data_IF_553041743527
#
_entry.id   IF_553041743527
#
_cell.length_a   1.000
_cell.length_b   1.000
_cell.length_c   1.000
_cell.angle_alpha   90.00
_cell.angle_beta   90.00
_cell.angle_gamma   90.00
#
_symmetry.space_group_name_H-M   'P 1'
#
loop_
_entity.id
_entity.type
_entity.pdbx_description
1 polymer ?
#
# COMPACT_ATOMS: atom_id res chain seq x y z
N UNK A 1 -37.37 36.65 -64.41
CA UNK A 1 -36.95 37.93 -65.33
C UNK A 1 -35.21 38.01 -64.78
N UNK A 2 -34.86 37.41 -65.59
CA UNK A 2 -33.85 38.13 -66.84
C UNK A 2 -32.62 39.06 -66.34
N UNK A 3 -31.56 39.21 -66.26
CA UNK A 3 -30.53 38.55 -67.74
C UNK A 3 -29.24 38.92 -66.80
N UNK A 4 -28.30 37.79 -67.21
CA UNK A 4 -27.77 37.58 -68.52
C UNK A 4 -27.28 38.45 -69.30
N UNK A 5 -25.80 38.24 -69.71
CA UNK A 5 -24.31 38.96 -70.40
C UNK A 5 -23.26 39.19 -69.92
N UNK A 6 -21.78 38.28 -70.25
CA UNK A 6 -21.21 38.18 -71.36
C UNK A 6 -20.42 39.29 -71.62
N UNK A 7 -19.26 38.73 -71.50
CA UNK A 7 -18.08 38.89 -72.90
C UNK A 7 -17.09 39.47 -72.70
N UNK A 8 -15.72 38.76 -73.09
CA UNK A 8 -14.76 38.82 -74.05
C UNK A 8 -13.52 39.77 -73.73
N UNK A 9 -12.40 40.04 -73.98
CA UNK A 9 -11.85 39.60 -74.68
C UNK A 9 -10.40 39.95 -74.33
N UNK A 10 -9.07 39.07 -74.62
CA UNK A 10 -8.30 39.14 -75.39
C UNK A 10 -6.81 39.81 -74.81
N UNK A 11 -5.48 38.62 -74.92
CA UNK A 11 -4.54 38.83 -75.30
C UNK A 11 -3.57 39.79 -74.98
N UNK A 12 -2.34 39.90 -74.33
CA UNK A 12 -0.71 40.28 -74.92
C UNK A 12 -0.07 39.24 -74.12
N UNK A 13 0.87 38.81 -74.85
CA UNK A 13 2.04 38.18 -74.66
C UNK A 13 3.14 38.92 -74.40
N UNK A 14 4.00 38.74 -73.23
CA UNK A 14 5.07 39.03 -72.58
C UNK A 14 6.08 38.28 -71.64
N UNK A 15 6.85 37.28 -72.41
CA UNK A 15 7.77 36.12 -72.04
C UNK A 15 9.07 37.29 -71.24
N UNK A 16 8.82 37.01 -69.78
CA UNK A 16 10.16 37.58 -69.38
C UNK A 16 10.78 35.88 -68.46
N UNK A 17 11.49 35.51 -69.48
CA UNK A 17 12.29 34.39 -68.36
C UNK A 17 12.59 35.00 -67.11
N UNK A 18 12.66 34.80 -65.91
CA UNK A 18 13.39 35.00 -64.67
C UNK A 18 14.03 33.76 -64.23
N UNK A 19 15.24 33.48 -64.43
CA UNK A 19 16.08 32.71 -63.21
C UNK A 19 16.25 33.21 -62.41
N UNK A 20 15.29 32.56 -61.19
CA UNK A 20 15.22 32.19 -60.18
C UNK A 20 16.25 31.03 -59.46
N UNK A 21 17.01 31.47 -59.44
CA UNK A 21 18.17 30.48 -58.25
C UNK A 21 17.82 30.24 -57.08
N UNK A 22 17.14 28.86 -56.89
CA UNK A 22 17.19 28.28 -55.98
C UNK A 22 18.58 28.31 -55.12
N UNK A 23 18.06 28.79 -53.66
CA UNK A 23 19.53 28.35 -52.94
C UNK A 23 19.11 27.21 -52.17
N UNK A 24 19.53 26.19 -52.40
CA UNK A 24 19.34 24.64 -51.72
C UNK A 24 20.14 24.68 -50.90
N UNK A 25 19.17 25.25 -49.76
CA UNK A 25 19.31 24.57 -48.45
C UNK A 25 19.61 23.37 -48.12
N UNK A 26 20.84 23.44 -47.62
CA UNK A 26 21.21 21.51 -47.25
C UNK A 26 20.83 21.97 -45.83
N UNK A 27 19.88 21.12 -45.57
CA UNK A 27 19.39 21.25 -43.90
C UNK A 27 20.40 19.82 -43.79
N UNK A 28 21.81 20.77 -43.26
CA UNK A 28 22.84 19.41 -42.73
C UNK A 28 21.92 18.91 -41.30
N UNK A 29 21.16 17.70 -41.53
CA UNK A 29 20.87 17.29 -40.43
C UNK A 29 21.99 16.40 -39.44
N UNK A 30 22.33 17.94 -38.71
CA UNK A 30 23.19 16.73 -37.50
C UNK A 30 22.68 15.49 -37.26
N UNK A 31 22.76 14.33 -37.73
CA UNK A 31 23.39 13.22 -36.83
C UNK A 31 23.25 13.57 -35.33
N UNK A 32 22.53 13.68 -34.67
CA UNK A 32 22.83 13.64 -33.16
C UNK A 32 23.73 12.28 -33.30
N UNK A 33 25.21 12.81 -32.54
CA UNK A 33 25.82 11.64 -32.22
C UNK A 33 25.89 10.24 -32.26
N UNK A 34 25.22 8.97 -32.31
CA UNK A 34 25.38 8.02 -31.78
C UNK A 34 25.23 7.45 -30.56
N UNK A 35 24.18 7.86 -30.12
CA UNK A 35 24.17 6.98 -28.56
C UNK A 35 24.53 5.97 -29.14
N UNK A 36 25.60 5.28 -28.19
CA UNK A 36 26.33 4.05 -28.20
C UNK A 36 24.79 3.37 -28.06
N UNK A 37 24.39 2.35 -28.80
CA UNK A 37 23.25 2.01 -28.66
C UNK A 37 23.74 0.23 -27.97
N UNK A 38 23.51 0.54 -26.89
CA UNK A 38 24.21 -1.12 -26.13
C UNK A 38 22.93 -2.25 -26.42
N UNK A 39 23.39 -3.91 -26.49
CA UNK A 39 23.00 -4.80 -26.84
C UNK A 39 21.62 -4.23 -26.22
N UNK A 40 20.46 -4.77 -26.70
CA UNK A 40 19.57 -5.30 -26.33
C UNK A 40 19.08 -6.27 -24.57
N UNK A 41 18.90 -5.87 -23.85
CA UNK A 41 18.72 -6.97 -22.36
C UNK A 41 19.86 -6.69 -21.86
N UNK A 42 21.27 -6.43 -22.25
CA UNK A 42 22.37 -5.97 -21.80
C UNK A 42 22.64 -5.20 -20.43
N UNK A 43 23.61 -5.26 -19.11
CA UNK A 43 23.36 -4.81 -18.30
C UNK A 43 23.41 -3.05 -18.59
N UNK A 44 24.70 -2.72 -19.80
CA UNK A 44 24.54 -0.85 -19.95
C UNK A 44 23.22 -0.55 -20.56
N UNK A 45 22.41 -1.58 -21.40
CA UNK A 45 21.23 -1.10 -21.87
C UNK A 45 19.80 -0.91 -20.97
N UNK A 46 20.02 -2.10 -20.36
CA UNK A 46 19.35 -2.01 -19.11
C UNK A 46 19.36 -0.60 -18.02
N UNK A 47 20.34 -0.77 -17.49
CA UNK A 47 20.95 0.36 -16.58
C UNK A 47 21.18 1.67 -17.41
N UNK A 48 20.86 2.13 -18.25
CA UNK A 48 21.04 3.29 -19.16
C UNK A 48 19.56 3.84 -18.91
N UNK A 49 18.62 2.85 -19.25
CA UNK A 49 17.24 2.99 -19.08
C UNK A 49 16.74 3.14 -17.96
N UNK A 50 17.46 2.27 -17.02
CA UNK A 50 17.27 2.95 -15.31
C UNK A 50 17.26 4.21 -15.18
N UNK A 51 18.44 4.41 -15.52
CA UNK A 51 18.99 6.25 -14.92
C UNK A 51 18.33 7.42 -15.79
N UNK A 52 17.74 6.64 -16.96
CA UNK A 52 17.05 7.81 -18.05
C UNK A 52 15.66 7.80 -17.29
N UNK A 53 15.22 7.00 -16.41
CA UNK A 53 13.91 6.88 -15.63
C UNK A 53 13.88 7.45 -14.92
N UNK A 54 14.86 7.37 -13.82
CA UNK A 54 15.40 7.37 -12.69
C UNK A 54 15.42 9.44 -12.96
N UNK A 55 16.10 9.92 -13.47
CA UNK A 55 16.45 11.27 -13.88
C UNK A 55 15.27 11.82 -14.16
N UNK A 56 14.25 11.39 -14.91
CA UNK A 56 12.64 11.95 -15.42
C UNK A 56 11.60 12.16 -14.42
N UNK A 57 11.74 10.64 -13.63
CA UNK A 57 10.86 10.06 -12.75
C UNK A 57 10.90 10.33 -11.25
N UNK A 58 12.08 10.00 -10.87
CA UNK A 58 12.74 9.54 -9.61
C UNK A 58 12.51 11.22 -8.41
N UNK A 59 12.08 10.77 -7.43
CA UNK A 59 11.55 11.91 -6.26
C UNK A 59 13.65 12.92 -6.13
N UNK A 60 14.23 11.84 -6.14
CA UNK A 60 15.30 12.47 -5.75
C UNK A 60 16.62 12.69 -6.92
N UNK A 61 16.07 12.83 -8.20
CA UNK A 61 16.68 13.02 -9.29
C UNK A 61 17.89 13.92 -9.61
N UNK A 62 17.72 14.95 -8.99
CA UNK A 62 18.72 16.00 -9.00
C UNK A 62 19.84 15.78 -7.69
N UNK A 63 19.71 14.62 -6.94
CA UNK A 63 21.10 13.85 -6.47
C UNK A 63 21.62 12.37 -7.16
N UNK A 64 21.15 12.04 -8.28
CA UNK A 64 21.72 10.85 -8.86
C UNK A 64 23.61 11.17 -9.36
N UNK A 65 24.00 9.71 -9.17
CA UNK A 65 25.42 10.41 -9.73
C UNK A 65 25.80 10.36 -10.82
N UNK A 66 26.47 11.53 -10.93
CA UNK A 66 26.33 12.03 -12.54
C UNK A 66 27.27 10.78 -13.54
N UNK A 67 28.30 9.92 -12.64
CA UNK A 67 28.67 9.13 -13.56
C UNK A 67 28.45 7.55 -12.69
N UNK A 68 27.07 7.15 -12.85
CA UNK A 68 27.51 5.81 -12.50
C UNK A 68 27.96 4.60 -13.15
N UNK A 69 28.64 3.39 -12.61
CA UNK A 69 29.04 2.48 -13.06
C UNK A 69 27.51 1.34 -13.98
N UNK A 70 27.24 1.52 -15.45
CA UNK A 70 26.10 0.95 -16.23
C UNK A 70 26.59 -0.42 -16.37
N UNK A 71 27.89 -1.11 -16.41
CA UNK A 71 28.05 -2.29 -16.03
C UNK A 71 27.72 -3.33 -15.19
N UNK A 72 27.47 -2.88 -13.82
CA UNK A 72 26.98 -3.83 -13.00
C UNK A 72 25.07 -4.62 -13.15
N UNK A 73 25.15 -5.46 -12.29
CA UNK A 73 23.87 -6.34 -12.60
C UNK A 73 22.70 -4.96 -12.66
N UNK A 74 21.14 -5.06 -12.90
CA UNK A 74 20.58 -3.84 -12.73
C UNK A 74 19.92 -3.71 -11.48
N UNK A 75 19.68 -5.16 -10.66
CA UNK A 75 19.53 -4.72 -9.32
C UNK A 75 20.36 -4.12 -8.30
N UNK A 76 22.19 -4.37 -8.44
CA UNK A 76 23.04 -4.05 -7.87
C UNK A 76 22.93 -2.37 -8.51
N UNK A 77 23.34 -2.07 -9.45
CA UNK A 77 23.29 -0.69 -10.50
C UNK A 77 21.84 0.31 -9.73
N UNK A 78 20.89 -0.32 -9.87
CA UNK A 78 19.72 0.28 -9.02
C UNK A 78 20.03 0.70 -7.89
N UNK A 79 20.40 -0.67 -7.02
CA UNK A 79 20.65 -0.19 -5.44
C UNK A 79 21.96 1.35 -5.51
N UNK A 80 23.15 1.19 -6.47
CA UNK A 80 23.80 1.63 -5.95
C UNK A 80 23.35 3.41 -6.62
N UNK A 81 22.55 3.77 -7.28
CA UNK A 81 22.31 5.14 -7.62
C UNK A 81 21.24 5.44 -6.56
N UNK A 82 20.42 4.47 -6.06
CA UNK A 82 18.94 4.94 -4.78
C UNK A 82 19.73 5.94 -4.02
N UNK A 83 18.83 6.80 -3.64
CA UNK A 83 19.09 7.89 -2.13
C UNK A 83 18.62 6.64 -0.82
N UNK A 84 19.97 7.02 -0.39
CA UNK A 84 19.99 6.36 1.05
C UNK A 84 18.16 6.71 1.83
N UNK A 85 17.96 7.98 1.49
CA UNK A 85 16.50 8.36 2.51
C UNK A 85 15.38 7.29 1.57
N UNK A 86 15.64 6.96 0.34
CA UNK A 86 14.87 6.25 -0.24
C UNK A 86 14.62 4.95 0.27
N UNK A 87 13.44 4.26 0.84
CA UNK A 87 13.32 2.90 1.78
C UNK A 87 12.01 1.83 1.17
N UNK A 88 12.03 2.57 -0.36
CA UNK A 88 10.58 1.91 -0.79
C UNK A 88 10.68 1.81 -2.39
N UNK A 89 11.51 2.63 -3.44
CA UNK A 89 11.91 2.26 -3.98
C UNK A 89 12.51 0.56 -4.50
N UNK A 90 11.62 0.13 -5.53
CA UNK A 90 12.97 -1.28 -6.18
C UNK A 90 12.38 -1.44 -7.66
N UNK A 91 13.12 -2.11 -7.90
CA UNK A 91 13.42 -2.85 -9.39
C UNK A 91 13.03 -4.23 -9.59
N UNK A 92 12.70 -4.69 -10.15
CA UNK A 92 12.40 -6.82 -10.46
C UNK A 92 12.28 -6.65 -11.99
N UNK A 93 12.44 -8.15 -12.32
CA UNK A 93 12.45 -8.50 -13.48
C UNK A 93 10.90 -10.04 -13.57
N UNK A 94 9.74 -9.43 -13.69
CA UNK A 94 8.19 -10.11 -13.38
C UNK A 94 8.20 -11.65 -13.37
N UNK A 95 9.03 -12.13 -14.41
CA UNK A 95 9.06 -14.12 -14.54
C UNK A 95 10.50 -13.93 -13.41
N UNK A 96 11.07 -13.46 -12.71
CA UNK A 96 12.16 -14.11 -12.03
C UNK A 96 11.98 -14.03 -10.45
N UNK A 97 11.84 -15.12 -9.66
CA UNK A 97 10.63 -15.23 -8.33
C UNK A 97 12.04 -14.64 -7.17
N UNK A 98 13.61 -14.46 -7.98
CA UNK A 98 14.40 -13.89 -7.12
C UNK A 98 14.54 -12.49 -7.24
N UNK A 99 14.30 -11.96 -7.52
CA UNK A 99 13.88 -10.57 -7.89
C UNK A 99 12.60 -9.87 -7.32
N UNK A 100 11.87 -10.54 -7.01
CA UNK A 100 10.43 -10.99 -6.45
C UNK A 100 10.96 -10.72 -5.15
N UNK A 101 9.45 -9.66 -4.34
CA UNK A 101 9.76 -9.46 -2.66
C UNK A 101 9.07 -10.99 -2.24
N UNK A 102 9.19 -12.21 -1.79
CA UNK A 102 9.08 -12.67 -0.80
C UNK A 102 7.87 -12.69 -0.07
N UNK A 103 6.41 -12.86 -0.49
CA UNK A 103 5.63 -13.46 0.36
C UNK A 103 4.84 -14.08 0.63
N UNK A 104 4.38 -14.22 1.25
CA UNK A 104 3.10 -15.39 1.59
C UNK A 104 1.53 -15.41 1.63
N UNK A 105 1.23 -14.69 -0.15
CA UNK A 105 0.27 -14.43 -0.58
C UNK A 105 -0.61 -15.98 -1.10
N UNK A 106 0.45 -17.13 -1.12
CA UNK A 106 0.15 -18.21 -1.84
C UNK A 106 -0.69 -18.71 -0.31
N UNK A 107 0.11 -18.66 0.64
CA UNK A 107 -0.53 -19.71 1.71
C UNK A 107 -1.92 -18.93 3.04
N UNK A 108 -1.89 -17.85 2.69
CA UNK A 108 -3.29 -17.14 3.09
C UNK A 108 -3.15 -16.70 4.34
N UNK A 109 -1.73 -16.94 5.38
CA UNK A 109 -1.91 -16.11 6.54
C UNK A 109 -0.26 -15.52 7.02
N UNK A 110 -0.71 -14.13 7.84
CA UNK A 110 0.66 -13.74 8.62
C UNK A 110 0.56 -14.01 10.25
N UNK A 111 2.20 -13.90 10.46
CA UNK A 111 2.40 -14.93 11.68
C UNK A 111 3.84 -13.43 12.26
N UNK A 112 3.85 -13.32 13.27
CA UNK A 112 4.85 -12.86 14.21
C UNK A 112 5.67 -13.69 15.40
N UNK A 113 6.80 -13.83 14.92
CA UNK A 113 7.86 -14.93 16.37
C UNK A 113 8.08 -13.49 17.68
N UNK A 114 7.85 -14.06 18.40
CA UNK A 114 8.18 -12.77 19.62
C UNK A 114 8.78 -13.84 20.71
N UNK A 115 9.97 -13.19 21.28
CA UNK A 115 10.73 -14.13 22.77
C UNK A 115 9.56 -14.05 24.08
N UNK A 116 9.00 -15.03 24.15
CA UNK A 116 8.14 -14.82 25.42
C UNK A 116 9.58 -14.38 26.43
N UNK A 117 8.60 -13.32 27.39
CA UNK A 117 10.11 -12.76 28.57
C UNK A 117 10.15 -13.87 29.71
N UNK A 118 9.47 -14.27 30.22
CA UNK A 118 9.45 -14.87 31.03
C UNK A 118 10.42 -16.51 30.78
N UNK A 119 10.59 -16.87 29.73
CA UNK A 119 10.76 -18.48 29.33
C UNK A 119 12.07 -18.06 28.42
N UNK A 120 12.35 -17.22 27.89
CA UNK A 120 12.71 -16.86 27.11
C UNK A 120 12.91 -17.44 25.55
N UNK A 121 11.89 -18.52 25.21
CA UNK A 121 11.46 -19.03 24.35
C UNK A 121 10.74 -18.02 22.67
N UNK A 122 11.46 -18.20 21.88
CA UNK A 122 10.02 -17.74 20.82
C UNK A 122 9.01 -18.97 20.53
N UNK A 123 8.06 -17.97 20.16
CA UNK A 123 6.87 -18.66 19.71
C UNK A 123 5.93 -17.65 18.62
N UNK A 124 5.86 -18.24 17.99
CA UNK A 124 4.94 -17.37 16.29
C UNK A 124 3.53 -17.11 16.79
N UNK A 125 3.05 -15.91 16.65
CA UNK A 125 1.75 -15.64 17.02
C UNK A 125 0.91 -15.15 15.66
N UNK A 126 0.01 -16.26 15.05
CA UNK A 126 -1.04 -16.50 14.04
C UNK A 126 -1.80 -14.99 14.17
N UNK A 127 -1.44 -13.98 12.95
CA UNK A 127 -2.08 -12.61 12.99
C UNK A 127 -3.67 -12.64 12.40
N UNK A 128 -3.24 -13.03 11.18
CA UNK A 128 -4.21 -13.46 10.11
C UNK A 128 -4.59 -14.58 9.62
N UNK A 129 -5.41 -14.60 9.32
CA UNK A 129 -5.76 -16.13 8.38
C UNK A 129 -7.00 -15.69 7.11
N UNK A 130 -6.66 -15.68 6.06
CA UNK A 130 -7.73 -15.10 4.92
C UNK A 130 -8.50 -16.37 4.89
N UNK A 131 -9.96 -16.11 4.41
CA UNK A 131 -11.15 -17.05 4.53
C UNK A 131 -10.89 -17.96 3.14
N UNK A 132 -10.97 -19.48 3.43
CA UNK A 132 -10.98 -20.22 1.93
C UNK A 132 -9.39 -20.32 1.79
N UNK A 133 -8.38 -20.08 2.12
CA UNK A 133 -7.17 -19.75 1.82
C UNK A 133 -6.41 -21.35 2.26
N UNK A 134 -5.66 -21.88 1.85
CA UNK A 134 -4.44 -23.16 2.29
C UNK A 134 -4.35 -22.95 3.96
N UNK A 135 -4.31 -22.03 4.50
CA UNK A 135 -3.95 -22.15 5.93
C UNK A 135 -5.46 -22.16 6.72
N UNK A 136 -6.40 -21.40 6.21
CA UNK A 136 -7.49 -21.47 6.64
C UNK A 136 -7.90 -23.45 6.66
N UNK A 137 -7.55 -23.85 5.34
CA UNK A 137 -8.54 -25.13 4.79
C UNK A 137 -7.91 -26.27 6.07
N UNK A 138 -6.39 -25.78 6.16
CA UNK A 138 -5.52 -25.97 6.62
C UNK A 138 -6.12 -26.66 8.30
N UNK A 139 -6.99 -25.78 8.80
CA UNK A 139 -7.59 -25.36 10.04
C UNK A 139 -6.69 -24.33 10.89
N UNK A 140 -5.91 -23.85 10.23
CA UNK A 140 -4.87 -22.24 11.36
C UNK A 140 -6.22 -21.53 11.58
N UNK A 141 -5.73 -20.94 12.29
CA UNK A 141 -6.72 -19.87 12.87
C UNK A 141 -5.66 -18.30 13.44
N UNK A 142 -6.69 -17.32 13.40
CA UNK A 142 -5.84 -16.39 13.99
C UNK A 142 -5.77 -16.38 15.66
N UNK A 143 -4.46 -16.13 16.30
CA UNK A 143 -4.20 -16.18 17.29
C UNK A 143 -3.80 -17.86 17.79
N UNK A 144 -3.47 -18.55 16.97
CA UNK A 144 -2.70 -20.02 16.91
C UNK A 144 -1.45 -19.46 17.35
N UNK A 145 -1.03 -20.60 18.06
CA UNK A 145 0.86 -20.06 18.70
C UNK A 145 1.50 -21.73 17.44
N UNK A 146 2.79 -20.76 16.98
CA UNK A 146 3.42 -21.98 16.06
C UNK A 146 4.86 -21.95 17.23
N UNK A 147 4.80 -23.39 17.46
CA UNK A 147 6.23 -24.04 18.02
C UNK A 147 7.17 -23.93 17.29
N UNK A 148 6.94 -24.61 16.44
CA UNK A 148 8.03 -25.14 15.27
C UNK A 148 7.34 -24.50 13.82
N UNK A 149 8.50 -24.94 12.93
CA UNK A 149 8.26 -24.94 11.20
C UNK A 149 9.51 -25.83 11.26
N UNK A 150 8.77 -26.78 10.13
CA UNK A 150 9.55 -28.22 9.31
C UNK A 150 9.83 -29.22 10.26
N UNK A 151 9.29 -29.30 11.83
CA UNK A 151 10.17 -30.03 12.77
C UNK A 151 11.16 -29.25 13.16
N UNK A 152 11.55 -28.23 13.46
CA UNK A 152 12.56 -27.30 13.66
C UNK A 152 11.44 -26.59 14.67
N UNK A 153 12.03 -26.34 16.10
CA UNK A 153 11.74 -25.68 17.02
C UNK A 153 11.93 -24.23 16.91
N UNK A 154 11.22 -23.06 16.75
CA UNK A 154 11.55 -21.91 16.83
C UNK A 154 12.24 -21.33 18.29
N UNK A 155 13.44 -20.40 17.87
CA UNK A 155 14.49 -19.73 19.27
C UNK A 155 15.02 -18.28 18.12
N UNK A 156 15.20 -17.29 18.66
CA UNK A 156 15.82 -16.66 18.20
C UNK A 156 16.64 -16.18 17.39
N UNK A 157 17.90 -17.27 17.40
CA UNK A 157 18.64 -17.89 16.47
C UNK A 157 18.21 -18.03 14.79
N UNK A 158 16.83 -18.47 14.91
CA UNK A 158 16.53 -20.01 13.77
C UNK A 158 14.93 -18.52 12.94
N UNK A 159 14.16 -17.53 13.77
CA UNK A 159 13.49 -17.31 13.62
C UNK A 159 13.47 -16.76 12.05
N UNK A 160 14.24 -16.43 11.60
CA UNK A 160 14.56 -15.25 10.67
C UNK A 160 14.52 -16.33 9.75
N UNK A 161 15.09 -17.45 9.51
CA UNK A 161 15.99 -18.43 8.26
C UNK A 161 14.81 -18.74 8.12
N UNK A 162 13.68 -19.83 9.44
CA UNK A 162 12.70 -20.47 8.80
C UNK A 162 11.23 -19.70 8.81
N UNK A 163 11.41 -18.07 8.56
CA UNK A 163 10.45 -17.15 7.93
C UNK A 163 11.27 -17.34 6.79
N UNK A 164 12.31 -17.30 6.47
CA UNK A 164 12.43 -17.33 5.26
C UNK A 164 12.22 -19.00 4.02
N UNK A 165 12.21 -19.98 4.78
CA UNK A 165 11.67 -21.49 4.54
C UNK A 165 10.62 -21.13 4.22
N UNK A 166 9.57 -20.42 5.04
CA UNK A 166 8.25 -20.47 4.26
C UNK A 166 7.97 -19.99 3.03
N UNK A 167 8.54 -18.53 2.99
CA UNK A 167 8.59 -17.49 2.04
C UNK A 167 8.73 -17.97 0.52
N UNK A 168 10.08 -18.75 0.76
CA UNK A 168 10.94 -19.49 -0.46
C UNK A 168 10.05 -21.00 -0.91
N UNK A 169 9.37 -21.42 0.18
CA UNK A 169 8.98 -23.21 -0.09
C UNK A 169 7.42 -23.24 -0.79
N UNK A 170 7.44 -24.04 -1.42
CA UNK A 170 6.19 -24.59 -1.74
C UNK A 170 5.15 -25.29 -0.87
N UNK A 171 5.36 -25.81 0.31
CA UNK A 171 5.00 -26.62 1.49
C UNK A 171 5.78 -26.51 2.65
N UNK A 172 5.00 -26.29 3.83
CA UNK A 172 5.63 -26.29 5.17
C UNK A 172 4.70 -27.43 5.87
N UNK A 173 5.61 -27.37 7.04
CA UNK A 173 4.87 -28.20 8.27
C UNK A 173 5.06 -27.13 9.82
N UNK A 174 3.97 -26.50 10.28
CA UNK A 174 3.63 -25.66 11.54
C UNK A 174 3.46 -26.68 12.67
N UNK A 175 4.42 -26.93 13.56
CA UNK A 175 3.81 -27.78 14.95
C UNK A 175 2.98 -26.41 15.64
N UNK A 176 1.61 -26.64 16.38
CA UNK A 176 0.95 -26.07 16.77
C UNK A 176 0.81 -25.82 18.45
N UNK A 177 0.95 -25.01 19.50
CA UNK A 177 1.40 -25.35 20.57
C UNK A 177 -0.34 -24.52 21.50
N UNK A 178 -0.47 -24.28 22.68
CA UNK A 178 -1.30 -24.15 23.47
C UNK A 178 -0.76 -23.82 24.86
N UNK A 179 -1.01 -22.64 25.51
CA UNK A 179 -0.36 -22.43 26.68
C UNK A 179 -1.55 -22.61 27.41
N UNK A 180 -1.05 -23.70 28.77
CA UNK A 180 -1.89 -24.16 29.81
C UNK A 180 -0.89 -23.43 31.40
N UNK A 181 -1.57 -22.41 31.60
CA UNK A 181 -0.63 -21.92 32.92
C UNK A 181 0.33 -20.85 32.22
N UNK A 182 1.66 -21.63 32.29
CA UNK A 182 2.81 -21.16 31.65
C UNK A 182 3.84 -22.00 31.05
N UNK A 183 2.74 -22.92 30.89
CA UNK A 183 3.59 -24.13 29.98
C UNK A 183 3.01 -24.08 28.39
N UNK A 184 4.23 -24.39 27.44
CA UNK A 184 3.72 -24.81 26.08
C UNK A 184 3.87 -25.71 26.30
N UNK A 185 2.88 -26.61 25.67
CA UNK A 185 2.33 -27.89 25.10
C UNK A 185 2.11 -27.95 23.67
N UNK A 186 3.15 -28.73 23.14
CA UNK A 186 2.22 -29.45 21.36
C UNK A 186 0.96 -29.89 21.57
N UNK A 187 -0.03 -29.06 20.01
CA UNK A 187 -1.40 -29.32 20.53
C UNK A 187 -1.11 -30.62 18.80
N UNK A 188 -1.14 -29.54 17.57
CA UNK A 188 -0.87 -30.26 16.83
C UNK A 188 -0.25 -30.16 16.02
N UNK A 189 -0.18 -30.74 14.48
CA UNK A 189 0.91 -30.44 13.15
C UNK A 189 -0.08 -30.16 12.22
N UNK A 190 0.37 -29.01 11.46
CA UNK A 190 -0.24 -28.75 10.16
C UNK A 190 0.67 -28.77 9.34
N UNK A 191 0.50 -29.24 7.68
CA UNK A 191 0.76 -28.76 6.51
C UNK A 191 -0.02 -28.06 5.70
N UNK A 192 0.65 -27.14 5.38
CA UNK A 192 0.61 -26.54 4.11
C UNK A 192 1.04 -25.96 3.15
N UNK A 193 0.13 -26.35 2.09
CA UNK A 193 0.63 -25.68 0.68
C UNK A 193 0.47 -25.17 -0.08
N UNK A 194 1.46 -24.04 -1.08
CA UNK A 194 0.40 -23.18 -1.54
C UNK A 194 -0.56 -23.24 -2.56
N UNK A 195 -1.64 -22.80 -2.33
CA UNK A 195 -2.90 -22.72 -3.54
C UNK A 195 -3.53 -21.35 -3.77
N UNK A 196 -4.17 -21.44 -4.61
CA UNK A 196 -4.97 -20.36 -4.91
C UNK A 196 -5.69 -19.77 -3.78
N UNK A 197 -5.87 -18.53 -3.81
CA UNK A 197 -6.56 -17.47 -2.47
C UNK A 197 -7.64 -16.71 -2.99
N UNK A 198 -8.78 -16.60 -2.96
CA UNK A 198 -9.93 -15.97 -2.98
C UNK A 198 -9.78 -14.67 -3.05
N UNK A 199 -10.37 -13.31 -3.52
CA UNK A 199 -10.59 -12.51 -3.48
C UNK A 199 -11.30 -12.10 -2.18
N UNK A 200 -10.19 -11.20 -1.17
CA UNK A 200 -11.27 -11.27 0.07
C UNK A 200 -11.80 -10.51 0.74
N UNK A 201 -13.49 -10.83 1.28
CA UNK A 201 -14.01 -9.32 1.70
C UNK A 201 -14.21 -9.21 2.43
N UNK A 202 -14.74 -8.04 2.60
CA UNK A 202 -14.30 -7.07 4.26
C UNK A 202 -15.30 -8.19 5.05
N UNK A 203 -14.53 -7.82 6.72
CA UNK A 203 -15.65 -7.77 7.82
C UNK A 203 -16.00 -7.00 8.30
N UNK A 204 -17.42 -6.84 8.29
CA UNK A 204 -18.37 -5.61 8.81
C UNK A 204 -18.79 -6.29 9.53
N UNK A 205 -19.70 -5.31 10.43
CA UNK A 205 -20.78 -5.67 11.64
C UNK A 205 -21.19 -4.18 11.98
N UNK A 206 -22.61 -4.28 12.86
CA UNK A 206 -22.79 -3.18 13.80
C UNK A 206 -22.68 -3.28 15.23
N UNK A 207 -22.19 -2.72 15.82
CA UNK A 207 -21.65 -2.96 17.44
C UNK A 207 -22.90 -1.72 17.74
N UNK A 208 -23.56 -2.44 19.15
CA UNK A 208 -24.57 -1.68 20.04
C UNK A 208 -23.90 -1.46 20.94
N UNK A 209 -23.79 0.16 21.38
CA UNK A 209 -23.33 0.40 22.64
C UNK A 209 -23.99 1.70 23.26
N UNK A 210 -25.41 0.80 24.24
CA UNK A 210 -26.12 1.96 24.84
C UNK A 210 -26.82 2.38 23.66
N UNK A 211 -27.32 3.74 23.46
CA UNK A 211 -27.81 4.62 22.19
C UNK A 211 -27.13 4.61 21.17
N UNK A 212 -26.15 4.01 21.35
CA UNK A 212 -24.95 4.09 19.94
C UNK A 212 -24.74 3.11 19.03
N UNK A 213 -24.69 3.38 17.64
CA UNK A 213 -24.51 2.10 17.00
C UNK A 213 -23.49 2.72 16.00
N UNK A 214 -22.58 1.51 16.32
CA UNK A 214 -20.82 1.99 16.04
C UNK A 214 -20.73 0.93 14.49
N UNK A 215 -20.52 1.18 13.67
CA UNK A 215 -20.07 0.38 12.53
C UNK A 215 -19.01 0.18 12.65
N UNK A 216 -18.41 -1.08 12.40
CA UNK A 216 -16.91 -1.83 12.12
C UNK A 216 -16.73 -2.51 11.10
N UNK A 217 -15.63 -2.34 10.37
CA UNK A 217 -15.01 -2.45 8.87
C UNK A 217 -13.84 -2.68 9.10
N UNK A 218 -13.52 -4.05 8.47
CA UNK A 218 -12.23 -4.56 8.53
C UNK A 218 -11.79 -4.47 6.90
N UNK A 219 -10.83 -4.45 6.40
CA UNK A 219 -10.49 -4.81 5.04
C UNK A 219 -9.08 -4.74 4.47
N UNK A 220 -8.43 -6.14 3.88
CA UNK A 220 -7.02 -5.97 3.56
C UNK A 220 -6.12 -5.39 3.12
N UNK A 221 -6.21 -4.69 1.82
CA UNK A 221 -5.71 -3.62 1.14
C UNK A 221 -6.64 -3.01 0.14
N UNK A 222 -6.00 -1.92 -0.14
CA UNK A 222 -6.78 -0.95 -1.20
C UNK A 222 -6.67 -1.40 -2.37
N UNK A 223 -7.36 -2.47 -2.43
CA UNK A 223 -7.51 -2.94 -4.47
C UNK A 223 -8.37 -2.24 -5.05
N UNK A 224 -8.09 -2.65 -6.34
CA UNK A 224 -8.65 -1.91 -7.16
C UNK A 224 -10.12 -2.07 -7.22
N UNK A 225 -10.95 -1.21 -7.34
CA UNK A 225 -12.48 -1.68 -6.98
C UNK A 225 -13.31 -1.65 -5.46
N UNK A 226 -12.31 -1.89 -5.26
CA UNK A 226 -12.43 -2.21 -3.32
C UNK A 226 -13.23 -0.78 -2.61
N UNK A 227 -13.42 0.51 -3.15
CA UNK A 227 -14.83 1.56 -2.94
C UNK A 227 -15.48 1.26 -3.82
N UNK A 228 -15.98 0.53 -4.45
CA UNK A 228 -17.04 0.38 -5.13
C UNK A 228 -17.57 -0.94 -4.44
N UNK A 229 -16.75 -2.11 -4.45
CA UNK A 229 -17.06 -3.40 -3.32
C UNK A 229 -17.88 -3.00 -2.03
N UNK A 230 -17.19 -2.23 -1.62
CA UNK A 230 -17.73 -1.38 -0.18
C UNK A 230 -19.08 -0.51 -0.29
N UNK A 231 -19.65 -0.14 -0.77
CA UNK A 231 -20.58 0.46 -1.21
C UNK A 231 -22.13 0.08 -0.53
N UNK A 232 -22.56 -1.31 -0.35
CA UNK A 232 -23.24 -2.57 -0.16
C UNK A 232 -22.73 -2.30 1.40
N UNK A 233 -21.77 -2.40 2.05
CA UNK A 233 -21.37 -2.07 3.43
C UNK A 233 -21.87 -0.88 3.94
N UNK A 234 -21.39 0.10 3.45
CA UNK A 234 -21.81 1.33 3.78
C UNK A 234 -23.15 1.80 3.85
N UNK A 235 -23.84 1.32 2.90
CA UNK A 235 -25.29 1.33 2.65
C UNK A 235 -26.02 0.71 3.54
N UNK A 236 -25.27 -0.71 4.23
CA UNK A 236 -26.13 -1.29 5.63
C UNK A 236 -25.75 -0.23 6.71
N UNK A 237 -24.80 0.52 6.57
CA UNK A 237 -24.31 1.02 8.04
C UNK A 237 -24.91 2.53 7.90
N UNK A 238 -25.61 2.86 6.62
CA UNK A 238 -26.55 4.07 6.71
C UNK A 238 -28.00 3.39 6.94
N UNK A 239 -28.45 2.18 6.69
CA UNK A 239 -29.29 1.79 7.02
C UNK A 239 -29.75 1.47 8.63
N UNK A 240 -28.58 1.28 9.24
CA UNK A 240 -28.79 0.93 10.74
C UNK A 240 -28.68 2.20 11.29
N UNK A 241 -28.56 3.44 10.58
CA UNK A 241 -27.78 4.95 11.21
C UNK A 241 -26.95 5.01 12.24
N UNK A 242 -26.19 4.17 11.76
CA UNK A 242 -24.29 4.13 12.70
C UNK A 242 -24.45 5.91 13.06
N UNK A 243 -24.01 5.65 14.29
CA UNK A 243 -23.44 7.45 14.80
C UNK A 243 -21.50 7.46 14.75
N UNK A 244 -20.77 6.31 14.72
CA UNK A 244 -19.72 6.32 14.54
C UNK A 244 -18.80 4.88 13.92
N UNK A 245 -17.77 4.55 13.27
CA UNK A 245 -16.75 4.23 12.53
C UNK A 245 -15.81 3.53 13.14
N UNK A 246 -15.66 2.47 13.69
CA UNK A 246 -14.58 1.71 13.82
C UNK A 246 -13.80 1.28 12.14
N UNK A 247 -12.66 1.94 11.80
CA UNK A 247 -11.89 1.45 10.27
C UNK A 247 -10.92 0.75 10.94
N UNK A 248 -11.07 -0.76 10.96
CA UNK A 248 -9.91 -1.63 11.26
C UNK A 248 -8.97 -1.69 9.93
N UNK A 249 -7.82 -1.19 10.51
CA UNK A 249 -6.65 -0.83 9.14
C UNK A 249 -5.13 -1.64 9.64
N UNK A 250 -5.46 -2.48 11.01
CA UNK A 250 -4.27 -2.78 11.55
C UNK A 250 -3.12 -3.56 10.62
N UNK A 251 -3.70 -4.23 9.59
CA UNK A 251 -2.91 -5.04 8.75
C UNK A 251 -3.03 -4.23 7.00
N UNK A 252 -3.44 -3.40 7.16
CA UNK A 252 -3.79 -2.92 5.51
C UNK A 252 -2.41 -1.99 5.02
N UNK A 253 -1.71 -3.01 4.11
CA UNK A 253 -0.21 -2.19 3.85
C UNK A 253 -0.37 -0.71 2.36
N UNK A 254 -2.10 -0.69 2.43
CA UNK A 254 -2.18 0.00 1.24
C UNK A 254 -2.15 -0.27 -0.40
N UNK A 255 -2.12 0.56 -1.07
CA UNK A 255 -2.47 0.28 -2.28
C UNK A 255 -3.21 1.51 -3.53
N UNK A 256 -3.90 2.06 -4.23
CA UNK A 256 -4.34 2.95 -4.86
C UNK A 256 -4.85 3.67 -4.08
N UNK A 257 -4.25 5.30 -4.56
CA UNK A 257 -4.43 6.16 -3.73
C UNK A 257 -6.21 6.66 -3.76
N UNK A 258 -6.13 6.42 -5.19
CA UNK A 258 -7.95 6.14 -5.77
C UNK A 258 -9.20 5.68 -4.67
N UNK A 259 -8.56 4.06 -4.14
CA UNK A 259 -9.78 3.77 -3.20
C UNK A 259 -9.78 4.39 -1.67
N UNK A 260 -8.39 4.59 -1.91
CA UNK A 260 -8.49 5.63 -0.35
C UNK A 260 -9.30 6.44 -0.60
N UNK A 261 -9.02 7.73 -1.78
CA UNK A 261 -9.92 8.41 -1.63
C UNK A 261 -11.42 7.91 -1.98
N UNK A 262 -11.83 7.09 -2.32
CA UNK A 262 -13.34 6.84 -2.45
C UNK A 262 -13.75 6.00 -1.11
N UNK A 263 -12.76 5.44 -0.33
CA UNK A 263 -13.16 5.22 1.07
C UNK A 263 -13.73 6.47 1.75
N UNK A 264 -12.73 7.63 1.63
CA UNK A 264 -12.82 8.77 2.77
C UNK A 264 -14.06 9.53 2.20
N UNK A 265 -14.44 9.30 1.15
CA UNK A 265 -15.71 9.95 0.21
C UNK A 265 -16.61 9.59 0.78
N UNK A 266 -16.73 8.42 1.43
CA UNK A 266 -18.21 7.18 2.12
C UNK A 266 -18.27 7.75 3.60
N UNK A 267 -17.11 8.49 4.35
CA UNK A 267 -17.32 8.72 5.73
C UNK A 267 -17.62 9.80 6.22
N UNK A 268 -16.75 11.49 5.89
CA UNK A 268 -16.99 11.96 6.32
C UNK A 268 -18.04 13.46 5.83
N UNK A 269 -18.93 13.66 6.19
CA UNK A 269 -20.00 14.65 6.54
C UNK A 269 -19.28 16.24 5.22
N UNK A 270 -19.97 16.39 4.67
CA UNK A 270 -20.36 17.49 3.92
C UNK A 270 -18.90 17.18 2.50
N UNK A 271 -19.24 15.99 2.59
CA UNK A 271 -18.06 15.70 0.92
C UNK A 271 -18.80 15.73 -0.17
N UNK A 272 -17.90 16.24 -0.95
CA UNK A 272 -18.07 16.91 -2.66
C UNK A 272 -16.96 16.04 -3.29
N UNK A 273 -17.39 16.40 -4.71
CA UNK A 273 -16.29 16.34 -5.82
C UNK A 273 -15.19 17.10 -5.69
N UNK A 274 -15.26 18.22 -5.19
CA UNK A 274 -14.30 19.27 -5.35
C UNK A 274 -13.53 19.65 -4.04
N UNK A 275 -13.88 19.41 -3.30
CA UNK A 275 -13.07 19.21 -1.61
C UNK A 275 -11.88 18.87 -2.04
N UNK A 276 -10.81 19.46 -1.35
CA UNK A 276 -9.46 19.21 -1.57
C UNK A 276 -9.08 17.79 -1.00
N UNK A 277 -8.49 17.12 -1.64
CA UNK A 277 -7.48 15.92 -1.28
C UNK A 277 -6.66 15.51 -0.69
N UNK A 278 -5.63 15.71 -1.89
CA UNK A 278 -4.09 15.29 -1.78
C UNK A 278 -3.44 16.54 -3.00
N UNK A 279 -2.28 16.61 -2.35
CA UNK A 279 -1.36 17.11 -3.43
C UNK A 279 -0.45 16.31 -2.95
N UNK A 280 0.42 16.05 -4.57
CA UNK A 280 1.77 14.93 -4.83
C UNK A 280 2.42 16.09 -5.23
N UNK A 281 3.77 15.81 -4.45
CA UNK A 281 5.06 16.83 -4.67
C UNK A 281 5.96 15.81 -5.29
N UNK A 282 5.99 16.37 -6.80
CA UNK A 282 7.12 15.59 -7.68
C UNK A 282 8.99 15.85 -7.36
N UNK A 283 9.45 15.56 -8.16
CA UNK A 283 10.69 16.43 -8.61
C UNK A 283 10.68 17.80 -9.24
N UNK A 284 11.83 18.10 -10.03
CA UNK A 284 11.37 19.50 -10.93
C UNK A 284 10.74 19.29 -12.21
N UNK A 285 10.66 17.65 -13.15
CA UNK A 285 9.91 17.31 -13.86
C UNK A 285 7.82 17.22 -13.35
N UNK A 286 8.32 16.24 -12.07
CA UNK A 286 7.13 16.48 -11.39
C UNK A 286 5.75 17.78 -10.87
N UNK A 287 6.95 18.47 -10.39
CA UNK A 287 5.95 19.41 -9.72
C UNK A 287 5.00 19.16 -9.03
N UNK A 288 3.98 20.12 -8.86
CA UNK A 288 3.10 19.78 -7.82
C UNK A 288 2.10 19.92 -7.84
N UNK A 289 0.63 18.90 -7.75
CA UNK A 289 0.02 18.75 -8.10
C UNK A 289 -0.97 18.35 -7.07
N UNK A 290 -2.48 19.42 -7.45
CA UNK A 290 -3.58 19.05 -5.90
C UNK A 290 -4.60 18.40 -6.71
N UNK A 291 -5.22 17.28 -5.80
CA UNK A 291 -6.20 16.88 -6.94
C UNK A 291 -7.54 17.14 -5.45
N UNK A 292 -8.74 17.25 -6.19
CA UNK A 292 -10.31 16.49 -5.02
C UNK A 292 -9.86 15.40 -5.13
N UNK A 293 -11.43 15.03 -4.04
CA UNK A 293 -11.31 13.77 -3.28
C UNK A 293 -12.56 13.00 -4.58
N UNK A 294 -13.22 13.93 -5.53
CA UNK A 294 -13.63 12.98 -6.43
C UNK A 294 -13.05 12.94 -7.44
N UNK A 295 -12.14 13.78 -8.19
CA UNK A 295 -10.70 13.34 -8.95
C UNK A 295 -9.89 12.24 -8.64
N UNK A 296 -9.08 12.04 -7.44
CA UNK A 296 -8.60 11.05 -6.96
C UNK A 296 -9.62 9.70 -7.09
N UNK A 297 -10.53 9.29 -6.23
CA UNK A 297 -11.25 8.69 -6.27
C UNK A 297 -12.31 8.11 -7.86
N UNK A 298 -12.41 9.24 -8.54
CA UNK A 298 -12.54 8.31 -10.03
C UNK A 298 -11.53 8.41 -10.75
N UNK A 299 -10.36 8.27 -11.04
CA UNK A 299 -9.25 8.30 -11.68
C UNK A 299 -9.20 7.04 -12.37
N UNK A 300 -8.53 6.06 -11.57
CA UNK A 300 -8.73 4.60 -12.54
C UNK A 300 -9.80 3.95 -13.05
N UNK A 301 -11.56 4.62 -12.97
CA UNK A 301 -12.52 4.50 -13.61
C UNK A 301 -13.13 3.19 -12.53
N UNK A 302 -12.70 2.95 -11.74
CA UNK A 302 -13.25 1.73 -10.81
C UNK A 302 -14.38 2.42 -10.17
N UNK A 303 -14.41 3.44 -9.62
CA UNK A 303 -15.45 4.10 -9.12
C UNK A 303 -16.68 5.06 -9.39
N UNK A 304 -17.80 4.81 -9.27
CA UNK A 304 -18.13 6.38 -9.77
C UNK A 304 -18.84 7.35 -8.37
N UNK A 305 -18.34 8.84 -8.17
CA UNK A 305 -18.65 9.88 -7.01
C UNK A 305 -19.80 9.51 -6.62
N UNK A 306 -20.53 10.09 -7.97
CA UNK A 306 -22.07 9.41 -7.46
C UNK A 306 -22.80 8.87 -6.43
N UNK A 307 -22.33 7.43 -6.50
CA UNK A 307 -22.85 6.04 -5.88
C UNK A 307 -21.71 5.97 -4.33
N UNK A 308 -20.65 6.74 -4.56
CA UNK A 308 -19.78 6.73 -2.94
C UNK A 308 -20.65 7.53 -2.47
N UNK A 309 -21.05 9.18 -2.87
CA UNK A 309 -21.61 9.87 -1.82
C UNK A 309 -23.25 9.86 -1.14
N UNK A 310 -24.08 8.48 -2.25
CA UNK A 310 -25.45 8.16 -2.01
C UNK A 310 -25.25 7.18 -0.62
N UNK A 311 -23.58 6.54 -0.77
CA UNK A 311 -23.39 5.67 0.23
C UNK A 311 -22.50 6.51 1.63
N UNK A 312 -22.44 8.27 1.66
CA UNK A 312 -22.10 8.74 2.30
C UNK A 312 -22.62 8.29 3.84
N UNK A 313 -21.84 8.20 5.23
CA UNK A 313 -22.48 8.31 6.31
C UNK A 313 -22.34 9.47 6.99
N UNK A 314 -21.60 10.33 6.72
CA UNK A 314 -21.75 11.94 7.08
C UNK A 314 -21.11 12.09 8.43
N UNK A 315 -20.35 11.03 8.80
CA UNK A 315 -19.62 11.22 10.36
C UNK A 315 -18.60 12.81 10.45
N UNK A 316 -18.99 12.44 11.88
CA UNK A 316 -17.52 13.96 12.31
C UNK A 316 -16.19 13.67 12.88
N UNK A 317 -16.51 12.04 12.81
CA UNK A 317 -15.67 11.52 13.68
C UNK A 317 -15.21 10.17 13.09
N UNK A 318 -14.15 9.27 13.02
CA UNK A 318 -13.39 8.13 12.98
C UNK A 318 -12.82 7.50 13.83
N UNK A 319 -12.76 6.36 14.38
CA UNK A 319 -11.64 5.36 14.74
C UNK A 319 -11.34 5.05 13.73
N UNK A 320 -9.61 4.63 13.85
CA UNK A 320 -9.10 4.04 12.78
C UNK A 320 -8.04 3.21 14.09
N UNK A 321 -8.05 1.79 13.67
CA UNK A 321 -6.82 1.19 14.42
C UNK A 321 -5.70 0.71 13.44
N UNK A 322 -4.66 0.56 14.26
CA UNK A 322 -3.23 0.97 13.24
C UNK A 322 -2.27 -0.08 14.26
N UNK A 323 -1.30 -0.77 13.60
CA UNK A 323 -0.31 -1.49 13.64
C UNK A 323 0.96 -1.21 13.05
N UNK A 324 2.39 -1.03 13.10
CA UNK A 324 3.17 -0.88 12.81
C UNK A 324 3.38 -2.14 10.92
N UNK A 325 1.94 -2.24 10.64
CA UNK A 325 2.40 -2.90 9.20
C UNK A 325 0.63 -1.82 8.45
N UNK A 326 0.57 -1.04 8.95
CA UNK A 326 -0.44 -0.17 8.44
C UNK A 326 0.17 0.86 7.34
N UNK A 327 0.58 0.98 6.35
CA UNK A 327 1.50 1.68 5.33
C UNK A 327 0.30 2.84 4.24
N UNK A 328 0.93 3.30 3.69
CA UNK A 328 0.76 3.52 2.44
C UNK A 328 -0.58 4.55 2.45
N UNK A 329 -1.64 3.73 1.52
CA UNK A 329 -2.91 4.11 1.06
C UNK A 329 -3.49 4.72 2.66
N UNK A 330 -3.56 3.31 3.68
CA UNK A 330 -3.94 3.52 4.77
C UNK A 330 -3.51 4.38 5.80
N UNK A 331 -2.18 5.08 5.65
CA UNK A 331 -1.76 6.08 6.10
C UNK A 331 -2.34 7.36 5.46
N UNK A 332 -2.91 7.39 3.93
CA UNK A 332 -3.44 8.36 3.05
C UNK A 332 -4.51 8.81 3.78
N UNK A 333 -5.49 7.44 4.28
CA UNK A 333 -6.64 7.46 4.64
C UNK A 333 -6.74 8.13 6.64
N UNK A 334 -5.80 8.16 6.73
CA UNK A 334 -5.73 8.54 7.96
C UNK A 334 -4.90 10.13 8.15
N UNK A 335 -3.95 10.23 7.42
CA UNK A 335 -3.63 11.70 6.99
C UNK A 335 -4.68 12.76 6.77
N UNK A 336 -5.80 12.25 5.28
CA UNK A 336 -5.85 12.98 4.97
C UNK A 336 -7.87 13.35 4.85
N UNK A 337 -8.02 12.32 6.19
CA UNK A 337 -9.05 12.32 6.91
C UNK A 337 -9.31 13.92 7.67
N UNK A 338 -8.05 14.20 8.35
CA UNK A 338 -7.60 14.95 9.60
C UNK A 338 -8.22 16.63 9.30
N UNK A 339 -8.44 17.11 8.09
CA UNK A 339 -8.90 18.65 7.62
C UNK A 339 -10.15 18.48 7.54
N UNK A 340 -11.34 17.68 7.79
CA UNK A 340 -12.42 17.29 8.01
C UNK A 340 -12.78 16.99 9.05
N UNK A 341 -12.64 15.89 9.51
CA UNK A 341 -13.31 15.27 10.65
C UNK A 341 -12.35 14.98 11.74
N UNK A 342 -12.55 14.18 12.93
CA UNK A 342 -11.58 14.25 14.15
C UNK A 342 -10.94 12.69 13.66
N UNK A 343 -9.53 11.92 13.73
CA UNK A 343 -9.38 10.94 13.35
C UNK A 343 -8.97 10.79 14.63
N UNK A 344 -9.39 9.32 15.64
CA UNK A 344 -8.62 8.76 16.75
C UNK A 344 -8.28 7.84 16.16
N UNK A 345 -6.78 7.89 16.41
CA UNK A 345 -5.89 6.60 15.98
C UNK A 345 -5.70 6.01 16.89
N UNK A 346 -5.93 4.42 17.09
CA UNK A 346 -5.46 3.84 17.98
C UNK A 346 -4.90 2.39 18.17
N UNK A 347 -3.80 2.11 18.56
CA UNK A 347 -3.09 0.58 18.03
C UNK A 347 -1.66 1.00 18.13
N UNK A 348 -0.40 1.04 17.50
CA UNK A 348 0.72 1.35 16.84
C UNK A 348 0.94 2.08 15.94
N UNK A 349 2.31 2.83 16.05
CA UNK A 349 2.66 3.36 15.24
C UNK A 349 2.28 2.84 13.94
N UNK A 350 2.20 3.76 12.67
CA UNK A 350 2.30 2.96 11.28
C UNK A 350 3.46 3.10 10.72
N UNK A 351 3.34 2.41 9.70
CA UNK A 351 4.97 2.38 8.73
C UNK A 351 5.52 3.84 8.38
N UNK A 352 5.01 4.63 7.96
CA UNK A 352 5.23 6.07 7.39
C UNK A 352 5.81 5.68 6.42
N UNK A 353 4.91 5.56 5.12
CA UNK A 353 5.05 5.39 3.92
C UNK A 353 3.96 6.92 3.46
N UNK A 354 4.77 7.96 3.50
CA UNK A 354 4.13 9.33 3.23
C UNK A 354 4.83 9.38 1.61
N UNK A 355 4.82 8.63 0.72
CA UNK A 355 5.28 8.85 -0.83
C UNK A 355 4.58 7.63 -1.31
N UNK A 356 4.69 8.04 -2.75
CA UNK A 356 4.04 7.28 -3.86
C UNK A 356 4.60 7.39 -5.19
N UNK A 357 4.49 5.88 -5.78
CA UNK A 357 5.08 5.50 -6.88
C UNK A 357 4.03 5.19 -8.23
N UNK A 358 4.50 4.94 -9.36
CA UNK A 358 3.99 4.66 -9.88
C UNK A 358 4.74 3.11 -10.84
N UNK A 359 4.24 2.67 -11.34
CA UNK A 359 5.33 1.70 -12.42
C UNK A 359 6.00 1.61 -13.55
N UNK A 360 7.19 1.94 -14.04
CA UNK A 360 7.54 2.07 -15.26
C UNK A 360 7.87 0.61 -15.81
N UNK A 361 7.67 0.75 -17.05
CA UNK A 361 8.40 -0.59 -17.77
C UNK A 361 8.33 -0.10 -19.33
N UNK A 362 9.71 -0.53 -19.98
CA UNK A 362 9.24 -0.66 -21.70
C UNK A 362 8.23 -1.39 -22.32
N UNK A 363 7.85 0.04 -22.78
CA UNK A 363 6.41 -0.24 -23.41
C UNK A 363 6.59 -0.55 -25.19
N UNK A 364 7.79 -0.02 -25.62
CA UNK A 364 8.48 -0.31 -27.00
C UNK A 364 8.04 -1.86 -27.86
N UNK A 365 7.94 -1.79 -28.84
CA UNK A 365 7.51 -3.17 -29.40
C UNK A 365 8.64 -3.33 -30.67
N UNK A 366 9.71 -4.48 -30.39
CA UNK A 366 9.87 -5.44 -29.29
C UNK A 366 10.12 -4.03 -28.23
N UNK A 367 10.04 -4.99 -26.94
CA UNK A 367 10.80 -4.84 -25.69
C UNK A 367 12.22 -4.64 -25.98
N UNK A 368 13.19 -3.75 -25.63
CA UNK A 368 14.52 -3.58 -24.90
C UNK A 368 14.56 -4.20 -23.99
N UNK A 369 13.83 -3.89 -22.55
CA UNK A 369 14.01 -3.96 -21.26
C UNK A 369 12.79 -4.71 -20.86
N UNK A 370 13.42 -5.92 -20.12
CA UNK A 370 12.14 -7.00 -19.58
C UNK A 370 12.21 -6.40 -18.06
N UNK A 371 12.79 -5.33 -17.34
CA UNK A 371 13.03 -5.27 -16.12
C UNK A 371 11.96 -3.96 -16.17
N UNK A 372 11.17 -3.89 -14.72
CA UNK A 372 10.21 -3.11 -14.16
C UNK A 372 10.69 -2.58 -13.06
N UNK A 373 10.08 -1.22 -12.83
CA UNK A 373 11.26 -0.44 -12.01
C UNK A 373 9.49 0.73 -11.17
N UNK A 374 9.91 0.50 -9.95
CA UNK A 374 8.62 1.18 -9.26
C UNK A 374 9.27 1.91 -8.10
N UNK A 375 10.11 3.09 -8.87
CA UNK A 375 10.90 4.32 -7.80
C UNK A 375 9.74 5.69 -7.30
N UNK A 376 10.01 5.64 -6.02
CA UNK A 376 9.40 6.78 -5.32
C UNK A 376 9.22 8.41 -6.00
N UNK A 377 8.14 8.66 -6.49
CA UNK A 377 8.15 9.59 -7.23
C UNK A 377 7.51 11.05 -7.01
N UNK A 378 6.29 10.39 -5.63
CA UNK A 378 6.26 11.98 -5.09
C UNK A 378 6.04 11.21 -3.93
N UNK A 379 6.24 13.07 -3.14
CA UNK A 379 5.64 13.27 -1.29
C UNK A 379 4.51 13.45 -1.79
N UNK A 380 3.64 12.85 -0.38
CA UNK A 380 2.15 12.77 -0.38
C UNK A 380 1.85 13.91 0.80
N UNK A 381 0.93 14.97 0.59
CA UNK A 381 0.14 15.86 1.63
C UNK A 381 -0.90 15.58 1.65
N UNK A 382 -1.79 16.52 2.43
CA UNK A 382 -3.39 16.19 2.82
C UNK A 382 -3.80 17.53 2.32
N UNK A 383 -4.93 17.85 2.26
CA UNK A 383 -5.64 19.22 1.96
C UNK A 383 -5.09 20.80 2.94
N UNK A 384 -4.78 20.48 3.69
CA UNK A 384 -4.44 21.37 5.25
C UNK A 384 -2.60 21.54 5.02
N UNK A 385 -1.88 20.73 3.66
CA UNK A 385 -0.55 20.64 3.81
C UNK A 385 0.22 19.91 4.53
N UNK A 386 0.20 19.35 5.64
CA UNK A 386 0.75 18.37 6.24
C UNK A 386 0.94 17.11 5.59
N UNK A 387 2.39 16.75 6.01
CA UNK A 387 2.95 15.28 5.30
C UNK A 387 3.75 14.91 6.30
N UNK A 388 4.82 14.45 5.67
CA UNK A 388 6.48 14.61 6.12
C UNK A 388 6.14 13.21 7.13
N UNK A 389 5.17 12.28 6.82
CA UNK A 389 5.02 11.76 8.12
C UNK A 389 6.09 9.81 7.99
N UNK A 390 7.40 10.04 7.55
CA UNK A 390 7.79 9.01 7.20
C UNK A 390 8.58 8.21 8.32
N UNK A 391 8.29 9.15 9.44
CA UNK A 391 8.74 8.16 10.33
C UNK A 391 7.63 7.47 11.54
N UNK A 392 6.11 7.39 10.44
CA UNK A 392 5.07 6.78 10.91
C UNK A 392 4.02 8.09 11.66
N UNK A 393 3.03 7.13 11.47
CA UNK A 393 2.08 8.44 12.45
C UNK A 393 1.47 7.88 13.67
N UNK A 394 1.91 8.70 14.78
CA UNK A 394 1.96 8.18 16.23
C UNK A 394 0.46 7.46 16.49
N UNK A 395 -0.27 6.69 17.84
CA UNK A 395 -1.35 6.81 17.55
C UNK A 395 -1.77 7.89 18.77
N UNK A 396 -3.33 7.95 19.21
CA UNK A 396 -3.77 9.36 19.96
C UNK A 396 -3.56 8.12 20.94
N UNK A 397 -4.12 7.04 21.02
CA UNK A 397 -4.14 6.17 21.91
C UNK A 397 -3.02 4.63 21.74
N UNK A 398 -2.19 4.64 22.40
CA UNK A 398 -0.76 3.77 22.17
C UNK A 398 -1.39 2.61 23.06
N UNK A 399 -1.65 1.66 21.87
CA UNK A 399 -1.68 -0.01 22.49
C UNK A 399 -1.04 -1.41 21.61
N UNK A 400 -0.05 -1.95 21.98
CA UNK A 400 0.11 -2.98 21.49
C UNK A 400 -0.53 -4.38 21.38
N UNK A 401 -1.09 -4.60 20.05
CA UNK A 401 -2.14 -5.72 19.39
C UNK A 401 -1.51 -6.88 20.42
N UNK A 402 -0.28 -7.14 20.11
CA UNK A 402 0.62 -8.77 21.02
C UNK A 402 0.82 -8.50 22.80
N UNK A 403 0.23 -7.42 23.31
CA UNK A 403 0.00 -7.12 24.57
C UNK A 403 -1.14 -7.92 25.29
N UNK A 404 -1.92 -8.44 24.90
CA UNK A 404 -3.05 -9.33 25.02
C UNK A 404 -3.37 -10.53 24.40
N UNK A 405 -3.05 -11.68 24.49
CA UNK A 405 -3.41 -13.02 23.94
C UNK A 405 -4.00 -13.78 24.52
N UNK A 406 -5.04 -15.48 23.77
CA UNK A 406 -4.64 -15.10 22.52
C UNK A 406 -4.77 -14.12 21.70
N UNK A 407 -5.21 -13.46 20.46
CA UNK A 407 -5.46 -12.58 19.76
C UNK A 407 -7.18 -13.36 19.29
N UNK A 408 -7.75 -12.20 19.68
CA UNK A 408 -9.43 -12.71 19.16
C UNK A 408 -9.37 -12.33 17.50
N UNK A 409 -10.95 -12.90 17.16
CA UNK A 409 -11.27 -12.57 15.91
C UNK A 409 -11.83 -11.03 15.79
N UNK A 410 -11.31 -10.56 14.43
CA UNK A 410 -11.50 -9.30 14.19
C UNK A 410 -13.26 -9.43 14.20
N UNK A 411 -13.43 -7.77 14.37
CA UNK A 411 -14.62 -7.36 15.47
C UNK A 411 -15.30 -7.93 16.40
N UNK A 412 -14.33 -8.58 17.31
CA UNK A 412 -14.63 -9.10 18.65
C UNK A 412 -14.50 -8.05 19.66
N UNK A 413 -15.80 -7.31 19.89
CA UNK A 413 -15.62 -6.35 20.93
C UNK A 413 -15.25 -6.18 22.49
N UNK A 414 -14.29 -7.73 23.15
CA UNK A 414 -13.33 -7.54 23.20
C UNK A 414 -11.75 -7.26 23.14
N UNK A 415 -11.42 -7.34 22.07
CA UNK A 415 -9.93 -6.98 21.18
C UNK A 415 -9.98 -5.64 21.91
N UNK A 416 -8.59 -5.55 22.22
CA UNK A 416 -7.82 -4.86 22.93
C UNK A 416 -8.21 -2.98 22.00
N UNK A 417 -8.22 -3.38 20.87
CA UNK A 417 -8.13 -2.16 20.36
C UNK A 417 -9.66 -1.47 19.75
N UNK A 418 -10.32 -2.46 19.95
CA UNK A 418 -11.61 -2.34 19.59
C UNK A 418 -12.41 -1.82 21.30
N UNK A 419 -11.81 -3.13 22.06
CA UNK A 419 -12.62 -2.14 23.37
C UNK A 419 -12.23 -0.67 24.06
N UNK A 420 -11.08 -0.34 23.32
CA UNK A 420 -10.48 1.00 23.67
C UNK A 420 -10.71 2.09 22.55
N UNK A 421 -11.25 2.26 21.65
CA UNK A 421 -11.93 2.73 21.13
C UNK A 421 -13.24 2.87 21.61
N UNK A 422 -14.40 1.64 21.82
CA UNK A 422 -15.41 1.63 22.60
C UNK A 422 -15.63 2.63 23.66
N UNK A 423 -14.39 2.27 24.96
CA UNK A 423 -13.89 3.27 25.97
C UNK A 423 -13.88 4.93 25.92
N UNK A 424 -13.23 4.97 24.50
CA UNK A 424 -12.90 5.93 24.19
C UNK A 424 -14.23 7.29 23.85
N UNK A 425 -14.67 6.40 22.86
CA UNK A 425 -16.30 7.06 22.99
C UNK A 425 -17.16 7.17 24.19
N UNK A 426 -16.89 6.31 24.60
CA UNK A 426 -18.02 6.50 26.11
C UNK A 426 -17.24 7.54 27.48
N UNK A 427 -16.50 8.23 26.77
CA UNK A 427 -15.81 9.54 27.36
C UNK A 427 -15.00 8.49 28.58
N UNK A 428 -14.76 7.28 28.89
CA UNK A 428 -13.87 6.59 29.88
C UNK A 428 -12.46 6.64 29.48
N UNK A 429 -11.69 7.43 30.29
CA UNK A 429 -10.10 7.04 30.06
C UNK A 429 -9.56 5.52 29.64
N UNK A 430 -9.10 5.95 28.34
CA UNK A 430 -7.87 4.74 27.73
C UNK A 430 -6.94 5.06 28.92
N UNK A 431 -6.80 4.25 29.79
CA UNK A 431 -5.38 4.09 30.16
C UNK A 431 -4.79 3.80 29.46
N UNK A 432 -3.82 4.98 28.80
CA UNK A 432 -2.79 4.56 28.09
C UNK A 432 -1.85 3.80 28.40
N UNK A 433 -1.76 2.54 28.37
CA UNK A 433 -0.73 2.23 28.85
C UNK A 433 0.65 2.22 28.47
N UNK A 434 1.24 3.21 28.74
CA UNK A 434 2.16 3.63 28.42
C UNK A 434 3.30 2.30 29.46
N UNK A 435 4.16 1.82 28.35
CA UNK A 435 5.08 1.04 28.78
C UNK A 435 4.37 -0.50 28.86
N UNK A 436 5.29 -1.70 28.92
CA UNK A 436 4.39 -2.99 28.88
C UNK A 436 4.35 -3.45 30.05
N UNK A 437 2.92 -2.83 30.00
CA UNK A 437 2.28 -3.20 31.52
C UNK A 437 1.35 -4.32 30.59
N UNK A 438 1.57 -5.73 30.92
CA UNK A 438 1.77 -6.98 31.10
C UNK A 438 0.18 -7.00 31.67
N UNK A 439 -0.70 -6.72 31.27
CA UNK A 439 -2.25 -7.96 31.77
C UNK A 439 -1.44 -8.68 31.26
N UNK A 440 -1.38 -9.52 32.29
CA UNK A 440 -0.72 -11.16 32.55
C UNK A 440 -2.09 -11.78 32.18
N UNK A 441 -2.52 -12.02 30.47
CA UNK A 441 -3.28 -12.54 30.42
C UNK A 441 -2.62 -14.13 30.14
N UNK A 442 -2.99 -15.21 31.06
CA UNK A 442 -2.32 -16.69 31.14
C UNK A 442 -1.50 -16.70 31.51
N UNK A 443 -0.38 -15.63 32.41
CA UNK A 443 1.54 -15.82 32.29
C UNK A 443 2.02 -15.64 30.93
N UNK A 444 1.50 -15.75 30.08
CA UNK A 444 2.66 -15.11 28.72
C UNK A 444 2.87 -13.49 28.78
N UNK A 445 3.72 -13.15 28.81
CA UNK A 445 4.50 -11.60 28.39
C UNK A 445 4.94 -11.62 27.28
N UNK A 446 4.71 -10.68 26.19
CA UNK A 446 5.50 -10.55 25.09
C UNK A 446 6.58 -10.01 24.93
N UNK A 447 7.66 -10.44 24.47
CA UNK A 447 8.75 -9.67 24.45
C UNK A 447 9.27 -8.95 23.27
N UNK A 448 10.88 -9.13 22.59
CA UNK A 448 10.92 -8.79 21.79
C UNK A 448 10.28 -9.43 20.11
N UNK A 449 9.66 -8.17 19.16
CA UNK A 449 9.13 -9.14 18.00
C UNK A 449 10.78 -9.50 17.18
N UNK A 450 10.71 -10.81 16.89
CA UNK A 450 12.06 -11.73 16.32
C UNK A 450 11.59 -11.19 14.84
N UNK A 451 10.81 -11.33 14.00
CA UNK A 451 9.77 -11.52 12.57
C UNK A 451 8.66 -11.09 12.86
N UNK A 452 8.12 -10.46 11.45
CA UNK A 452 6.96 -10.48 10.95
C UNK A 452 6.45 -10.45 9.70
N UNK A 453 5.78 -11.55 9.11
CA UNK A 453 5.54 -11.39 7.62
C UNK A 453 4.83 -10.06 7.51
N UNK A 454 3.77 -9.62 8.22
CA UNK A 454 2.88 -8.62 7.32
C UNK A 454 3.86 -7.40 7.46
N UNK A 455 4.69 -7.10 8.36
CA UNK A 455 5.34 -6.01 8.20
C UNK A 455 6.56 -6.00 6.90
N UNK A 456 7.03 -7.55 6.04
CA UNK A 456 7.28 -7.35 5.01
C UNK A 456 6.52 -7.13 3.87
N UNK A 457 5.44 -7.27 3.87
CA UNK A 457 4.71 -6.97 2.86
C UNK A 457 4.22 -5.80 3.21
N UNK A 458 4.56 -4.79 4.00
CA UNK A 458 4.11 -3.31 3.80
C UNK A 458 5.05 -2.49 3.97
N UNK A 459 6.81 -3.12 3.48
CA UNK A 459 7.49 -2.46 2.72
C UNK A 459 7.29 -2.31 1.70
N UNK A 460 6.73 -3.21 1.47
CA UNK A 460 7.10 -3.26 -0.44
C UNK A 460 5.63 -2.81 -1.66
N UNK A 461 4.43 -2.80 -0.46
CA UNK A 461 3.50 -2.10 -0.78
C UNK A 461 3.55 -1.08 -1.54
N UNK A 462 2.93 -0.90 -2.51
CA UNK A 462 2.79 0.81 -3.17
C UNK A 462 1.48 1.28 -3.64
N UNK A 463 1.92 2.64 -3.05
CA UNK A 463 0.90 3.55 -3.73
C UNK A 463 0.71 4.03 -4.89
N UNK A 464 -0.09 3.25 -5.93
CA UNK A 464 -0.17 4.18 -7.28
C UNK A 464 -0.69 5.33 -7.13
N UNK A 465 0.29 6.16 -7.60
CA UNK A 465 0.14 7.60 -7.94
C UNK A 465 0.00 7.77 -10.10
N UNK A 466 -0.69 8.25 -10.04
CA UNK A 466 -0.63 9.15 -11.22
C UNK A 466 0.37 9.52 -12.10
N UNK A 467 0.40 9.02 -13.16
CA UNK A 467 1.41 9.22 -14.40
C UNK A 467 1.17 10.76 -14.87
#
# INVERSE_FOLDING_TARGET
MNHALTIHNRLFTCFYVILFALPVFFVSCKKDKSKFEYPAGSNENVNTWILDSLKRYYYWSDVLPSNPNIGLSPKDFFTSVRNGADRFSYIILPNDPTTTIPNNKNFGFDYSTVIEQNTGKAIGIVKLVLKDSPASRAGLKRGDYISKINGKTLNEANAQALQQEILSGDKFTLGLAVLNGSVWNESRSVEISKGAILDQKEISSVINQGAKKIGYLYFQDFNPGLATSLTGVFNTFKNAAITELILDLRYNSGGQVSESAGVCAMIFKNSTYEKPFITYKGNKNGGVKTESIGRAATFDGTANFNTLLQNNLGLSRVYILSTGATASAAEVVINNLKPYIEVVLIGEKTRGKDEASFRIFDARVPKMVNWEMHPIVYKLFNASGNGNYSAGINPDVAINELGTLPLLPFGDTADPLIKAALNHLSGKRSVAVNGISSVKANGFSPGMVLTDTRKLVAQNSMVNAHR
#
